data_IF_743678108303
#
_entry.id   IF_743678108303
#
_cell.length_a   1.000
_cell.length_b   1.000
_cell.length_c   1.000
_cell.angle_alpha   90.00
_cell.angle_beta   90.00
_cell.angle_gamma   90.00
#
_symmetry.space_group_name_H-M   'P 1'
#
loop_
_entity.id
_entity.type
_entity.pdbx_description
1 polymer ?
#
# COMPACT_ATOMS: atom_id res chain seq x y z
N UNK A 1 -5.13 -14.87 -9.57
CA UNK A 1 -4.26 -14.34 -9.26
C UNK A 1 -4.41 -13.31 -9.47
N UNK A 2 -4.19 -11.88 -7.90
CA UNK A 2 -4.05 -10.33 -8.10
C UNK A 2 -2.43 -10.22 -8.76
N UNK A 3 -2.85 -9.45 -10.30
CA UNK A 3 -1.45 -9.14 -10.84
C UNK A 3 -1.06 -7.47 -10.42
N UNK A 4 -2.44 -6.78 -10.42
CA UNK A 4 -2.42 -5.43 -10.15
C UNK A 4 -3.02 -4.43 -8.89
N UNK A 5 -2.32 -3.70 -8.29
CA UNK A 5 -3.04 -2.90 -7.12
C UNK A 5 -3.40 -1.36 -8.20
N UNK A 6 -4.58 -0.89 -7.19
CA UNK A 6 -4.27 0.60 -7.57
C UNK A 6 -4.33 0.85 -5.74
N UNK A 7 -3.66 1.81 -5.79
CA UNK A 7 -3.18 2.14 -4.32
C UNK A 7 -3.19 3.92 -4.20
N UNK A 8 -3.95 4.14 -2.94
CA UNK A 8 -3.97 5.57 -2.82
C UNK A 8 -3.48 5.99 -1.11
N UNK A 9 -3.36 7.16 -1.06
CA UNK A 9 -2.66 7.93 0.44
C UNK A 9 -3.05 9.00 0.15
N UNK A 10 -3.75 9.38 1.43
CA UNK A 10 -4.61 10.33 2.11
C UNK A 10 -4.43 10.95 3.51
N UNK A 11 -4.73 11.86 3.99
CA UNK A 11 -4.65 12.26 5.02
C UNK A 11 -6.69 12.81 4.95
N UNK A 12 -7.11 12.74 6.44
CA UNK A 12 -8.46 13.10 6.87
C UNK A 12 -8.30 14.24 7.98
N UNK A 13 -9.27 15.13 7.56
CA UNK A 13 -9.04 15.98 9.55
C UNK A 13 -10.01 14.81 10.30
N UNK A 14 -9.35 15.22 11.60
CA UNK A 14 -9.75 14.38 12.81
C UNK A 14 -11.78 14.85 13.24
N UNK A 15 -11.84 15.73 12.24
CA UNK A 15 -13.62 16.44 12.82
C UNK A 15 -14.40 15.08 11.87
N UNK A 16 -13.70 15.02 10.43
CA UNK A 16 -14.32 14.77 9.23
C UNK A 16 -13.87 13.01 9.40
N UNK A 17 -13.45 12.74 10.28
CA UNK A 17 -12.54 10.98 10.48
C UNK A 17 -14.41 9.91 10.27
N UNK A 18 -14.92 10.28 11.18
CA UNK A 18 -16.20 8.77 11.20
C UNK A 18 -16.45 9.07 10.24
N UNK A 19 -17.34 10.47 9.85
CA UNK A 19 -18.19 10.18 8.49
C UNK A 19 -17.57 9.45 7.92
N UNK A 20 -15.98 10.03 7.17
CA UNK A 20 -15.75 9.34 6.06
C UNK A 20 -15.25 8.12 6.22
N UNK A 21 -14.86 6.97 7.13
CA UNK A 21 -14.69 6.16 7.49
C UNK A 21 -15.60 5.31 7.58
N UNK A 22 -17.04 5.56 7.74
CA UNK A 22 -18.54 4.75 7.68
C UNK A 22 -18.53 4.85 6.06
N UNK A 23 -18.93 6.26 5.68
CA UNK A 23 -18.70 5.76 3.63
C UNK A 23 -17.98 5.12 3.40
N UNK A 24 -16.73 4.83 3.84
CA UNK A 24 -15.86 4.45 3.03
C UNK A 24 -15.87 2.92 2.84
N UNK A 25 -15.96 2.40 3.90
CA UNK A 25 -16.14 0.97 4.32
C UNK A 25 -17.51 0.28 4.15
N UNK A 26 -18.66 1.30 4.23
CA UNK A 26 -19.63 0.45 3.95
C UNK A 26 -20.54 0.98 2.82
N UNK A 27 -19.92 2.00 1.92
CA UNK A 27 -20.46 2.35 0.53
C UNK A 27 -19.16 2.26 -0.42
N UNK A 28 -18.35 3.06 -0.11
CA UNK A 28 -17.05 2.91 -1.53
C UNK A 28 -16.16 1.94 -1.44
N UNK A 29 -16.09 1.03 -0.57
CA UNK A 29 -14.99 -0.12 -0.87
C UNK A 29 -16.18 -1.19 -1.39
N UNK A 30 -17.13 -1.54 -0.87
CA UNK A 30 -17.72 -2.13 -1.52
C UNK A 30 -18.75 -2.33 -2.70
N UNK A 31 -18.63 -0.88 -3.37
CA UNK A 31 -18.89 -0.07 -4.90
C UNK A 31 -17.63 -0.95 -6.02
N UNK A 32 -16.71 -0.77 -5.25
CA UNK A 32 -15.27 -1.15 -5.92
C UNK A 32 -15.53 -2.52 -5.83
N UNK A 33 -15.43 -3.26 -4.83
CA UNK A 33 -15.31 -4.77 -5.18
C UNK A 33 -16.63 -5.53 -5.66
N UNK A 34 -17.66 -4.86 -6.27
CA UNK A 34 -19.06 -5.24 -7.22
C UNK A 34 -18.25 -4.97 -8.93
N UNK A 35 -17.06 -4.30 -8.96
CA UNK A 35 -17.26 -4.32 -9.95
C UNK A 35 -16.36 -5.61 -10.54
N UNK A 36 -16.29 -6.01 -11.76
CA UNK A 36 -15.72 -6.98 -12.38
C UNK A 36 -14.02 -7.02 -12.34
N UNK A 37 -13.30 -7.84 -11.80
CA UNK A 37 -12.18 -8.03 -12.05
C UNK A 37 -10.88 -7.38 -10.68
N UNK A 38 -12.29 -6.82 -9.82
CA UNK A 38 -11.96 -6.16 -8.25
C UNK A 38 -11.81 -7.85 -7.70
N UNK A 39 -11.24 -7.99 -6.89
CA UNK A 39 -10.95 -9.13 -5.77
C UNK A 39 -10.62 -8.62 -4.47
N UNK A 40 -10.06 -7.90 -4.21
CA UNK A 40 -10.07 -7.69 -2.45
C UNK A 40 -9.99 -5.78 -2.19
N UNK A 41 -9.72 -5.45 -1.17
CA UNK A 41 -9.33 -4.07 -0.73
C UNK A 41 -8.91 -4.49 0.79
N UNK A 42 -8.00 -3.52 0.94
CA UNK A 42 -7.76 -3.49 2.35
C UNK A 42 -7.76 -1.85 2.74
N UNK A 43 -7.73 -1.68 4.06
CA UNK A 43 -7.32 -0.19 4.65
C UNK A 43 -7.02 -0.29 5.53
N UNK A 44 -5.33 0.42 5.40
CA UNK A 44 -4.93 1.14 6.91
C UNK A 44 -5.10 2.01 7.53
N UNK A 45 -4.97 2.64 8.85
CA UNK A 45 -4.30 3.82 9.49
C UNK A 45 -2.81 4.40 9.73
N UNK A 46 -2.07 5.04 9.12
CA UNK A 46 -0.93 5.16 9.22
C UNK A 46 -1.00 6.50 11.34
N UNK A 47 0.15 7.02 10.84
CA UNK A 47 0.54 7.88 11.87
C UNK A 47 -0.41 9.18 11.56
N UNK A 48 -0.47 10.17 12.81
CA UNK A 48 -1.09 11.15 12.49
C UNK A 48 -0.42 12.28 11.38
N UNK A 49 -0.70 12.75 10.41
CA UNK A 49 0.17 13.58 9.46
C UNK A 49 0.25 14.83 9.88
N UNK A 50 -0.50 15.10 11.42
CA UNK A 50 -0.35 16.81 11.82
C UNK A 50 -1.53 16.36 13.29
N UNK A 51 -1.36 17.21 14.09
CA UNK A 51 -2.26 16.60 15.51
C UNK A 51 -4.05 17.21 15.03
N UNK A 52 -4.05 17.47 13.89
CA UNK A 52 -5.57 17.28 13.49
C UNK A 52 -5.66 16.67 12.23
N UNK A 53 -5.04 15.67 11.57
CA UNK A 53 -4.92 14.75 10.82
C UNK A 53 -4.40 13.61 10.47
N UNK A 54 -5.27 12.77 10.66
CA UNK A 54 -4.86 11.08 10.17
C UNK A 54 -4.41 10.44 9.04
N UNK A 55 -3.53 10.09 8.99
CA UNK A 55 -2.96 9.38 7.46
C UNK A 55 -3.77 7.93 7.44
N UNK A 56 -3.97 7.91 6.03
CA UNK A 56 -4.73 6.47 5.40
C UNK A 56 -3.73 6.12 4.32
N UNK A 57 -3.69 4.68 4.34
CA UNK A 57 -3.49 4.07 2.69
C UNK A 57 -4.53 2.71 2.23
N UNK A 58 -5.58 3.06 1.26
CA UNK A 58 -6.08 2.17 0.84
C UNK A 58 -5.70 1.43 -0.47
N UNK A 59 -5.81 -0.37 -0.56
CA UNK A 59 -5.27 -0.73 -1.81
C UNK A 59 -6.22 -1.81 -1.86
N UNK A 60 -6.58 -1.35 -3.54
CA UNK A 60 -7.45 -2.64 -3.92
C UNK A 60 -6.72 -3.39 -4.86
N UNK A 61 -6.80 -4.94 -5.22
CA UNK A 61 -6.48 -5.52 -5.97
C UNK A 61 -6.92 -5.93 -6.67
N UNK A 62 -6.54 -6.50 -7.67
CA UNK A 62 -7.29 -6.43 -9.11
C UNK A 62 -6.45 -7.70 -10.06
N UNK A 63 -7.21 -8.56 -11.22
CA UNK A 63 -7.03 -9.33 -12.27
C UNK A 63 -5.79 -9.03 -13.11
N UNK A 64 -5.54 -7.47 -13.23
CA UNK A 64 -5.11 -6.68 -14.04
C UNK A 64 -5.28 -5.06 -14.28
N UNK A 65 -3.90 -4.50 -14.36
CA UNK A 65 -4.12 -2.97 -14.13
C UNK A 65 -5.35 -2.72 -15.60
N UNK A 66 -5.34 -3.10 -16.13
CA UNK A 66 -6.94 -2.58 -17.02
C UNK A 66 -7.85 -2.41 -16.56
N UNK A 67 -8.69 -3.20 -15.08
CA UNK A 67 -9.51 -3.10 -15.15
C UNK A 67 -9.83 -1.90 -14.26
N UNK A 68 -8.61 -1.24 -13.92
CA UNK A 68 -8.52 0.18 -13.20
C UNK A 68 -8.30 1.31 -13.68
N UNK A 69 -8.42 0.89 -15.08
CA UNK A 69 -8.20 1.69 -16.34
C UNK A 69 -9.44 1.82 -17.45
N UNK A 70 -10.44 0.84 -17.12
CA UNK A 70 -11.39 1.00 -17.82
C UNK A 70 -13.12 0.73 -17.17
N UNK A 71 -13.78 1.64 -16.83
CA UNK A 71 -13.58 2.84 -16.85
C UNK A 71 -12.09 3.60 -15.90
N UNK A 72 -11.74 4.60 -16.64
CA UNK A 72 -10.18 4.87 -15.50
C UNK A 72 -10.91 6.05 -14.57
N UNK A 73 -9.75 5.71 -12.87
CA UNK A 73 -10.32 7.10 -12.15
C UNK A 73 -10.86 7.93 -12.32
N UNK A 74 -9.88 8.74 -13.72
CA UNK A 74 -10.85 10.32 -13.51
C UNK A 74 -12.04 10.20 -14.96
N UNK A 75 -12.46 9.32 -15.41
CA UNK A 75 -13.87 9.15 -16.04
C UNK A 75 -14.79 8.74 -15.37
N UNK A 76 -14.58 8.38 -13.67
CA UNK A 76 -15.41 7.42 -12.78
C UNK A 76 -15.65 8.83 -11.82
N UNK A 77 -14.72 9.83 -11.79
CA UNK A 77 -14.86 11.37 -11.21
C UNK A 77 -16.07 11.72 -12.01
N UNK A 78 -16.45 11.89 -13.10
CA UNK A 78 -17.40 12.28 -14.11
C UNK A 78 -18.64 11.78 -13.51
N UNK A 79 -19.08 10.65 -13.01
CA UNK A 79 -19.62 10.06 -12.69
C UNK A 79 -20.40 9.94 -11.22
N UNK A 80 -19.80 10.02 -10.54
CA UNK A 80 -19.84 10.24 -8.99
C UNK A 80 -21.41 11.29 -8.50
N UNK A 81 -21.93 10.39 -7.79
CA UNK A 81 -23.02 10.99 -7.14
C UNK A 81 -22.70 11.69 -6.14
N UNK A 82 -23.35 12.86 -5.62
CA UNK A 82 -23.06 13.92 -4.84
C UNK A 82 -22.49 13.36 -3.38
N UNK A 83 -22.86 12.39 -2.57
CA UNK A 83 -22.19 12.08 -1.46
C UNK A 83 -20.44 11.81 -1.65
N UNK A 84 -20.53 10.48 -2.75
CA UNK A 84 -19.10 10.48 -2.85
C UNK A 84 -18.32 11.90 -3.05
N UNK A 85 -19.20 12.71 -3.93
CA UNK A 85 -17.94 13.50 -4.23
C UNK A 85 -17.71 14.77 -3.30
N UNK A 86 -18.59 15.02 -2.17
CA UNK A 86 -18.36 15.58 -0.94
C UNK A 86 -17.37 14.84 -0.39
N UNK A 87 -17.40 13.49 -0.35
CA UNK A 87 -16.36 12.64 0.54
C UNK A 87 -15.31 12.39 0.38
N UNK A 88 -15.29 12.50 -1.17
CA UNK A 88 -13.83 12.17 -2.05
C UNK A 88 -13.52 13.88 -1.63
N UNK A 89 -14.11 15.22 -1.69
CA UNK A 89 -13.11 16.31 -1.41
C UNK A 89 -12.86 16.49 0.05
N UNK A 90 -13.35 15.40 0.89
CA UNK A 90 -12.42 15.76 2.41
C UNK A 90 -10.99 15.26 2.47
N UNK A 91 -10.69 14.51 1.35
CA UNK A 91 -9.09 13.99 1.20
C UNK A 91 -7.91 15.09 1.18
N UNK A 92 -6.91 14.97 1.81
CA UNK A 92 -5.66 16.27 1.47
C UNK A 92 -4.90 15.18 1.25
N UNK A 93 -3.76 16.07 0.63
CA UNK A 93 -2.35 15.01 0.02
C UNK A 93 -2.29 13.97 -0.61
N UNK A 94 -3.98 14.22 -1.57
CA UNK A 94 -3.97 12.14 -2.20
C UNK A 94 -2.90 12.06 -3.18
N UNK A 95 -1.92 10.45 -2.72
CA UNK A 95 -1.53 10.46 -3.96
C UNK A 95 -2.82 8.99 -4.51
N UNK A 96 -2.32 8.82 -5.53
CA UNK A 96 -2.89 8.03 -5.96
C UNK A 96 -2.42 7.18 -6.93
N UNK A 97 -2.02 5.93 -7.33
CA UNK A 97 -1.74 5.33 -8.42
C UNK A 97 -1.86 4.18 -9.21
N UNK A 98 -1.95 3.44 -10.09
CA UNK A 98 -2.09 1.78 -10.51
C UNK A 98 -0.84 1.17 -10.90
N UNK A 99 -0.33 0.57 -10.11
CA UNK A 99 0.57 -0.63 -9.63
C UNK A 99 0.20 -2.10 -10.67
N UNK A 100 1.85 -2.70 -11.21
CA UNK A 100 1.66 -3.81 -11.54
C UNK A 100 2.99 -4.78 -10.72
N UNK A 101 2.23 -5.80 -10.72
CA UNK A 101 3.43 -6.52 -9.80
C UNK A 101 4.54 -6.62 -10.65
N UNK A 102 5.59 -6.45 -10.34
CA UNK A 102 6.91 -7.41 -10.82
C UNK A 102 7.64 -8.25 -10.15
N UNK A 103 7.31 -8.46 -8.35
CA UNK A 103 7.89 -9.37 -7.93
C UNK A 103 7.22 -10.02 -6.38
N UNK A 104 6.75 -10.61 -5.53
CA UNK A 104 6.62 -10.64 -4.24
C UNK A 104 7.40 -11.72 -3.43
N UNK A 105 8.16 -11.27 -2.54
CA UNK A 105 9.06 -12.59 -1.85
C UNK A 105 8.20 -12.57 -0.39
N UNK A 106 8.22 -13.86 0.24
CA UNK A 106 7.95 -14.30 1.95
C UNK A 106 7.28 -15.39 1.86
N UNK A 107 7.63 -15.99 2.51
CA UNK A 107 6.78 -17.23 2.89
C UNK A 107 5.86 -17.13 3.83
N UNK A 108 4.98 -17.17 2.93
CA UNK A 108 3.68 -18.09 3.20
C UNK A 108 3.75 -19.67 3.29
N UNK A 109 3.76 -20.60 4.41
CA UNK A 109 3.36 -21.73 3.89
C UNK A 109 2.63 -22.14 3.20
N UNK A 110 2.44 -22.26 2.13
CA UNK A 110 1.37 -23.11 0.98
C UNK A 110 1.43 -24.35 1.39
N UNK A 111 0.73 -24.62 2.43
CA UNK A 111 0.28 -25.43 2.93
C UNK A 111 -0.89 -25.94 1.85
N UNK A 112 -1.08 -26.51 0.98
CA UNK A 112 -2.33 -26.77 0.52
C UNK A 112 -3.04 -25.58 -0.84
N UNK A 113 -3.42 -26.57 -2.18
CA UNK A 113 -4.10 -25.56 -3.14
C UNK A 113 -4.85 -24.68 -2.85
N UNK A 114 -5.18 -23.10 -2.29
CA UNK A 114 -5.24 -22.51 -1.40
C UNK A 114 -5.42 -21.84 -2.72
N UNK A 115 -6.09 -21.34 -3.60
CA UNK A 115 -6.10 -20.30 -4.48
C UNK A 115 -7.25 -19.45 -3.79
N UNK A 116 -7.52 -19.39 -2.85
CA UNK A 116 -8.26 -18.03 -2.32
C UNK A 116 -7.83 -16.78 -2.42
N UNK A 117 -8.76 -16.28 -2.74
CA UNK A 117 -8.30 -14.81 -2.60
C UNK A 117 -8.06 -14.23 -1.46
N UNK A 118 -8.44 -14.56 -0.24
CA UNK A 118 -7.65 -14.51 0.97
C UNK A 118 -6.15 -14.22 0.74
N UNK A 119 -5.52 -15.68 0.35
CA UNK A 119 -3.80 -15.56 0.08
C UNK A 119 -3.49 -14.64 -0.87
N UNK A 120 -3.99 -13.79 -1.41
CA UNK A 120 -3.65 -13.01 -2.82
C UNK A 120 -3.64 -11.35 -2.54
N UNK A 121 -4.55 -11.68 -1.14
CA UNK A 121 -4.41 -10.07 -0.43
C UNK A 121 -3.59 -9.54 0.40
N UNK A 122 -3.40 -7.89 0.73
CA UNK A 122 -2.70 -7.72 1.23
C UNK A 122 -3.65 -7.40 2.83
N UNK A 123 -3.25 -7.96 4.18
CA UNK A 123 -4.23 -8.23 4.95
C UNK A 123 -2.90 -8.62 6.05
N UNK A 124 -1.93 -8.75 6.21
CA UNK A 124 -1.11 -8.30 7.41
C UNK A 124 -1.84 -6.85 8.23
N UNK A 125 -1.86 -7.43 9.77
CA UNK A 125 -1.87 -6.40 10.83
C UNK A 125 -1.50 -4.79 10.43
N UNK A 126 -0.16 -5.09 10.16
CA UNK A 126 0.75 -3.75 9.20
C UNK A 126 1.28 -3.86 8.37
N UNK A 127 1.48 -2.49 7.90
CA UNK A 127 1.89 -2.44 6.33
C UNK A 127 2.88 -0.67 6.65
N UNK A 128 3.61 -1.37 5.63
CA UNK A 128 5.41 0.03 5.52
C UNK A 128 4.69 -0.40 3.55
N UNK A 129 4.62 1.68 3.36
CA UNK A 129 4.71 1.42 2.25
C UNK A 129 5.41 2.66 1.58
N UNK A 130 6.68 2.16 0.77
CA UNK A 130 7.41 3.06 0.48
C UNK A 130 7.17 3.07 -1.54
N UNK A 131 7.27 4.58 -1.55
CA UNK A 131 7.28 4.82 -2.43
C UNK A 131 8.91 5.77 -3.20
N UNK A 132 8.99 5.13 -4.34
CA UNK A 132 10.50 5.58 -5.06
C UNK A 132 10.22 6.06 -5.78
N UNK A 133 11.14 7.09 -6.07
CA UNK A 133 11.38 7.82 -7.65
C UNK A 133 12.16 7.93 -7.91
N UNK A 134 12.76 6.50 -8.76
CA UNK A 134 14.08 6.17 -9.06
C UNK A 134 14.81 6.90 -10.13
N UNK A 135 14.58 7.86 -11.01
CA UNK A 135 14.99 9.37 -11.49
C UNK A 135 15.64 8.65 -12.64
N UNK A 136 15.00 7.64 -13.50
CA UNK A 136 15.16 6.48 -14.30
C UNK A 136 16.33 5.69 -13.83
N UNK A 137 16.84 5.46 -12.85
CA UNK A 137 17.63 3.79 -11.99
C UNK A 137 16.93 3.09 -11.71
N UNK A 138 15.79 2.42 -13.08
CA UNK A 138 14.83 1.46 -12.00
C UNK A 138 15.68 0.21 -12.19
N UNK A 139 16.66 -0.25 -12.75
CA UNK A 139 17.63 -1.36 -12.75
C UNK A 139 18.06 -1.37 -11.28
N UNK A 140 18.93 -0.07 -11.28
CA UNK A 140 19.68 -0.25 -10.16
C UNK A 140 18.43 -0.22 -8.37
N UNK A 141 17.16 0.30 -8.24
CA UNK A 141 16.26 0.00 -7.32
C UNK A 141 16.22 -1.39 -7.56
N UNK A 142 16.02 -1.82 -8.72
CA UNK A 142 15.34 -3.59 -8.58
C UNK A 142 16.42 -3.98 -7.75
N UNK A 143 17.52 -4.11 -8.29
CA UNK A 143 19.09 -4.93 -8.36
C UNK A 143 18.81 -4.77 -6.32
N UNK A 144 19.17 -3.44 -5.87
CA UNK A 144 19.17 -2.89 -4.44
C UNK A 144 18.32 -3.85 -3.72
N UNK A 145 16.64 -3.52 -3.74
CA UNK A 145 15.60 -4.23 -3.11
C UNK A 145 16.06 -5.48 -3.25
N UNK A 146 16.79 -6.46 -4.11
CA UNK A 146 17.05 -7.83 -3.87
C UNK A 146 17.92 -8.43 -3.34
N UNK A 147 18.82 -7.40 -3.55
CA UNK A 147 20.55 -7.56 -2.64
C UNK A 147 20.73 -7.64 -2.16
N UNK A 148 19.66 -6.11 -1.37
CA UNK A 148 20.22 -5.33 -0.23
C UNK A 148 19.33 -5.34 0.84
N UNK A 149 18.40 -5.18 0.51
CA UNK A 149 16.69 -4.31 1.16
C UNK A 149 16.18 -5.95 1.42
N UNK A 150 15.84 -6.84 0.69
CA UNK A 150 15.31 -7.56 1.75
C UNK A 150 15.98 -8.81 2.23
N UNK A 151 17.47 -8.62 2.61
CA UNK A 151 18.09 -9.58 3.23
C UNK A 151 18.20 -8.87 4.72
N UNK A 152 18.45 -7.40 4.38
CA UNK A 152 18.62 -6.72 5.71
C UNK A 152 16.87 -6.75 6.40
N UNK A 153 16.31 -7.16 5.77
CA UNK A 153 14.82 -6.90 6.58
C UNK A 153 14.88 -8.53 6.80
N UNK A 154 15.39 -9.48 6.58
CA UNK A 154 15.08 -10.65 7.07
C UNK A 154 16.07 -10.30 8.30
N UNK A 155 17.60 -9.99 8.11
CA UNK A 155 18.49 -10.03 9.62
C UNK A 155 18.02 -8.90 10.61
N UNK A 156 17.74 -8.13 10.16
CA UNK A 156 17.18 -7.13 11.35
C UNK A 156 15.72 -7.75 11.82
N UNK A 157 15.04 -8.68 11.70
CA UNK A 157 14.34 -9.13 12.12
C UNK A 157 14.74 -11.01 12.65
N UNK A 158 15.16 -10.91 13.99
CA UNK A 158 15.99 -12.07 14.25
C UNK A 158 14.71 -12.66 14.84
N UNK A 159 13.31 -12.55 14.74
CA UNK A 159 12.32 -13.48 15.22
C UNK A 159 11.92 -13.71 13.90
N UNK A 160 12.11 -13.36 12.57
CA UNK A 160 11.65 -13.20 11.50
C UNK A 160 10.60 -14.81 10.92
N UNK A 161 11.70 -15.99 11.89
CA UNK A 161 11.58 -17.20 11.62
C UNK A 161 9.27 -17.43 12.17
N UNK A 162 9.52 -16.33 13.16
CA UNK A 162 8.17 -16.71 13.62
C UNK A 162 7.18 -15.58 13.33
N UNK A 163 7.60 -14.41 12.30
CA UNK A 163 6.04 -13.40 12.12
C UNK A 163 6.96 -13.45 10.01
N UNK A 164 5.41 -13.66 9.74
CA UNK A 164 5.22 -13.95 8.75
C UNK A 164 5.20 -12.34 7.82
N UNK A 165 6.37 -12.15 7.07
CA UNK A 165 6.77 -11.10 6.58
C UNK A 165 6.87 -11.47 4.72
N UNK A 166 5.93 -10.47 4.36
CA UNK A 166 5.67 -10.59 2.87
C UNK A 166 6.17 -9.43 2.55
N UNK A 167 7.08 -9.22 1.48
CA UNK A 167 7.24 -7.93 0.61
C UNK A 167 7.16 -7.97 -0.80
N UNK A 168 6.29 -6.81 -1.29
CA UNK A 168 6.12 -6.78 -2.54
C UNK A 168 6.54 -5.38 -3.15
N UNK A 169 6.54 -5.67 -4.43
CA UNK A 169 7.64 -5.14 -5.85
C UNK A 169 7.23 -4.74 -6.53
N UNK A 170 6.60 -2.91 -6.71
CA UNK A 170 5.55 -3.14 -8.00
C UNK A 170 5.88 -1.91 -8.46
N UNK A 171 5.60 -1.47 -9.73
CA UNK A 171 5.68 -0.69 -10.61
C UNK A 171 4.77 0.32 -11.09
N UNK A 172 4.68 1.35 -11.12
CA UNK A 172 3.66 2.39 -11.45
C UNK A 172 3.28 2.10 -13.04
N UNK A 173 1.80 1.73 -13.30
CA UNK A 173 1.99 2.39 -15.13
C UNK A 173 1.11 3.63 -15.15
N UNK A 174 1.11 4.62 -13.96
CA UNK A 174 0.47 5.81 -14.45
C UNK A 174 1.06 6.67 -13.68
N UNK A 175 1.09 7.87 -14.78
CA UNK A 175 2.32 8.90 -14.65
C UNK A 175 3.80 8.41 -14.65
N UNK A 176 4.71 9.25 -13.96
CA UNK A 176 5.91 8.72 -14.36
C UNK A 176 6.41 7.35 -13.47
N UNK A 177 7.28 6.80 -13.96
CA UNK A 177 7.57 4.94 -13.24
C UNK A 177 8.45 5.81 -11.71
N UNK A 178 7.18 4.83 -10.70
CA UNK A 178 7.66 4.57 -9.18
C UNK A 178 7.61 3.50 -9.08
N UNK A 179 9.01 3.22 -8.06
CA UNK A 179 9.46 1.90 -7.84
C UNK A 179 8.56 1.61 -6.49
N UNK A 180 7.78 0.78 -6.05
CA UNK A 180 7.01 0.64 -4.86
C UNK A 180 6.88 -0.38 -4.43
N UNK A 181 7.60 -0.36 -2.82
CA UNK A 181 7.80 -1.71 -2.01
C UNK A 181 6.58 -1.60 -0.72
N UNK A 182 5.74 -2.69 -0.67
CA UNK A 182 5.05 -2.71 0.66
C UNK A 182 6.09 -3.71 1.44
N UNK A 183 5.65 -3.50 2.33
CA UNK A 183 6.54 -4.97 3.23
C UNK A 183 5.12 -4.81 4.68
N UNK A 184 4.51 -6.06 4.33
CA UNK A 184 3.54 -6.73 5.11
C UNK A 184 4.18 -7.53 6.39
N UNK A 185 3.60 -6.90 7.55
CA UNK A 185 3.69 -7.99 9.11
C UNK A 185 2.59 -8.24 9.62
N UNK A 186 2.62 -9.36 10.28
CA UNK A 186 1.41 -9.82 11.50
C UNK A 186 2.18 -9.10 12.72
N UNK A 187 3.24 -8.91 12.69
CA UNK A 187 3.55 -8.48 14.13
C UNK A 187 2.75 -7.58 15.14
N UNK A 188 2.41 -7.21 16.12
CA UNK A 188 0.84 -7.43 17.28
C UNK A 188 2.38 -6.52 17.83
N UNK A 189 2.10 -4.90 18.15
CA UNK A 189 2.64 -4.37 18.60
C UNK A 189 3.94 -3.30 18.25
N UNK A 190 4.12 -3.38 16.90
CA UNK A 190 4.46 -2.03 16.40
C UNK A 190 4.35 -0.97 16.60
N UNK A 191 4.85 0.19 17.17
CA UNK A 191 4.21 1.37 17.51
C UNK A 191 4.69 2.46 15.97
N UNK A 192 3.78 3.32 16.04
CA UNK A 192 3.96 4.20 15.20
C UNK A 192 5.99 4.94 14.85
N UNK A 193 6.36 5.07 15.63
CA UNK A 193 7.73 5.54 16.42
C UNK A 193 8.92 4.05 15.89
N UNK A 194 8.39 3.45 16.32
CA UNK A 194 9.40 2.17 15.88
C UNK A 194 9.42 1.84 14.28
N UNK A 195 8.43 2.31 13.58
CA UNK A 195 8.00 1.87 12.05
C UNK A 195 8.59 2.78 11.45
N UNK A 196 8.43 4.18 12.30
CA UNK A 196 9.12 5.59 11.22
C UNK A 196 10.63 5.72 11.53
N UNK A 197 11.19 4.84 12.58
CA UNK A 197 12.45 4.62 12.79
C UNK A 197 13.23 3.83 11.44
N UNK A 198 12.69 3.03 11.10
CA UNK A 198 12.88 1.83 10.33
C UNK A 198 13.58 2.21 9.22
N UNK A 199 12.13 3.23 9.22
CA UNK A 199 12.24 3.90 7.08
C UNK A 199 12.73 5.56 7.44
N UNK A 200 13.25 5.38 8.39
CA UNK A 200 13.77 7.06 8.09
C UNK A 200 14.84 7.29 7.40
N UNK A 201 15.23 8.03 6.46
CA UNK A 201 16.08 8.02 5.32
C UNK A 201 17.57 8.13 5.30
N UNK A 202 17.80 7.85 6.85
CA UNK A 202 19.30 7.99 7.23
C UNK A 202 19.53 6.04 8.25
N UNK A 203 18.34 5.30 8.25
CA UNK A 203 17.95 3.75 8.83
C UNK A 203 18.70 3.21 8.00
N UNK A 204 19.47 1.99 8.98
CA UNK A 204 20.31 1.13 7.84
C UNK A 204 20.20 0.11 7.18
N UNK A 205 18.55 0.15 7.09
CA UNK A 205 17.91 -0.49 6.30
C UNK A 205 17.83 -0.20 4.60
N UNK A 206 18.11 1.16 4.78
CA UNK A 206 17.98 1.97 3.60
C UNK A 206 19.07 2.54 2.96
N UNK A 207 20.44 1.94 3.60
CA UNK A 207 22.07 1.71 3.36
C UNK A 207 21.96 1.97 1.93
N UNK A 208 22.94 2.08 1.48
CA UNK A 208 23.17 1.67 -0.05
C UNK A 208 22.45 2.04 -1.05
N UNK A 209 21.01 2.26 -0.95
CA UNK A 209 20.30 2.46 -1.93
C UNK A 209 21.11 3.36 -2.87
N UNK A 210 20.38 3.18 -4.13
CA UNK A 210 20.85 4.21 -5.53
C UNK A 210 20.09 5.07 -5.05
N UNK A 211 21.29 6.47 -5.60
CA UNK A 211 20.37 7.60 -5.91
C UNK A 211 19.32 7.60 -6.45
N UNK A 212 18.02 8.54 -5.78
CA UNK A 212 16.71 8.32 -6.03
C UNK A 212 16.60 10.08 -5.94
N UNK A 213 15.30 10.07 -6.69
CA UNK A 213 14.84 11.63 -6.83
C UNK A 213 13.97 11.58 -5.69
N UNK A 214 13.13 10.90 -4.88
CA UNK A 214 12.44 11.19 -3.82
C UNK A 214 12.29 9.85 -3.17
N UNK A 215 11.87 9.73 -1.75
CA UNK A 215 11.31 8.48 -1.20
C UNK A 215 10.36 9.40 0.27
N UNK A 216 8.86 8.52 -0.61
CA UNK A 216 7.88 8.63 0.54
C UNK A 216 7.87 7.38 1.08
N UNK A 217 7.63 7.42 2.60
CA UNK A 217 7.23 6.34 3.38
C UNK A 217 6.00 6.56 4.39
N UNK A 218 5.27 5.68 4.37
CA UNK A 218 3.82 5.37 4.83
C UNK A 218 3.78 4.76 5.31
N UNK A 219 3.15 4.31 7.09
CA UNK A 219 3.19 3.25 7.11
C UNK A 219 1.41 2.93 8.01
N UNK A 220 0.61 1.97 8.67
CA UNK A 220 -0.26 1.99 9.71
C UNK A 220 -0.62 0.46 9.87
N UNK A 221 -1.69 0.35 10.73
CA UNK A 221 -2.25 -0.56 11.11
C UNK A 221 -3.10 -0.98 10.49
N UNK A 222 -4.04 -2.17 9.93
CA UNK A 222 -4.71 -2.54 9.06
C UNK A 222 -6.47 -2.03 10.18
N UNK A 223 -7.51 -1.16 9.89
CA UNK A 223 -8.68 -1.26 10.08
C UNK A 223 -9.86 -1.41 9.22
N UNK A 224 -9.50 -2.61 8.27
CA UNK A 224 -10.91 -2.74 7.04
C UNK A 224 -9.54 -3.85 6.02
N UNK A 225 -10.64 -4.91 6.19
CA UNK A 225 -11.32 -5.61 7.04
C UNK A 225 -11.52 -6.34 8.15
N UNK A 226 -12.17 -6.11 9.06
CA UNK A 226 -12.02 -6.40 10.68
C UNK A 226 -12.02 -7.56 11.17
#
# INVERSE_FOLDING_TARGET
MTSAIWALAYDILNDDRQSYLDWFHRIHIPEKLARPGYRWATHFEGSAATPNMQSYIALFGGISTRIFLDPSPAQLKTKQDDLTREMMARRRNPFATILAYEWRDGSTPSTGNDDSIAAEAINSDWLDFLVIDAAGQGEAIGAWAVQTFLPKLQKDNPDAAKIDTITHKLISVTGAPLHILFYETNQIGLTDDAAASRFNPHAPILSDMPEIASLCHRSGTRIWPV
#
